data_IF_680737991605
#
_entry.id   IF_680737991605
#
_cell.length_a   1.000
_cell.length_b   1.000
_cell.length_c   1.000
_cell.angle_alpha   90.00
_cell.angle_beta   90.00
_cell.angle_gamma   90.00
#
_symmetry.space_group_name_H-M   'P 1'
#
loop_
_entity.id
_entity.type
_entity.pdbx_description
1 polymer ?
#
# COMPACT_ATOMS: atom_id res chain seq x y z
N UNK A 1 9.28 19.95 7.20
CA UNK A 1 7.59 19.54 6.43
C UNK A 1 6.56 19.74 7.57
N UNK A 2 5.42 20.81 7.05
CA UNK A 2 4.35 20.70 8.01
C UNK A 2 3.54 19.76 7.19
N UNK A 3 2.73 18.82 7.96
CA UNK A 3 2.10 17.48 7.21
C UNK A 3 0.98 18.08 6.78
N UNK A 4 0.19 19.46 7.36
CA UNK A 4 -1.21 19.90 6.73
C UNK A 4 -1.03 20.19 5.09
N UNK A 5 -0.03 20.25 4.36
CA UNK A 5 0.36 20.74 3.02
C UNK A 5 0.45 19.60 2.02
N UNK A 6 0.63 18.21 2.34
CA UNK A 6 0.72 17.38 1.77
C UNK A 6 -1.03 16.87 0.84
N UNK A 7 -2.06 17.15 2.04
CA UNK A 7 -3.57 17.00 1.92
C UNK A 7 -4.12 17.80 1.01
N UNK A 8 -3.53 18.75 1.10
CA UNK A 8 -3.78 20.03 -0.15
C UNK A 8 -3.54 20.17 -1.21
N UNK A 9 -2.21 19.23 -1.53
CA UNK A 9 -1.60 18.64 -2.88
C UNK A 9 -2.40 17.75 -3.47
N UNK A 10 -2.50 16.46 -3.12
CA UNK A 10 -3.43 15.22 -3.06
C UNK A 10 -4.93 15.72 -3.30
N UNK A 11 -5.40 17.37 -3.04
CA UNK A 11 -6.80 17.52 -3.57
C UNK A 11 -6.67 18.13 -5.11
N UNK A 12 -5.88 18.40 -5.51
CA UNK A 12 -5.52 19.33 -6.80
C UNK A 12 -5.70 18.44 -7.77
N UNK A 13 -7.00 18.76 -8.19
CA UNK A 13 -7.12 17.93 -9.80
C UNK A 13 -6.55 18.30 -10.86
N UNK A 14 -5.16 19.11 -11.56
CA UNK A 14 -4.86 19.44 -11.78
C UNK A 14 -3.22 18.29 -12.14
N UNK A 15 -2.93 18.51 -13.71
CA UNK A 15 -1.74 17.51 -13.77
C UNK A 15 -0.51 18.35 -12.74
N UNK A 16 0.27 16.72 -12.22
CA UNK A 16 1.54 17.04 -11.42
C UNK A 16 2.58 16.39 -12.01
N UNK A 17 3.87 17.28 -11.60
CA UNK A 17 5.24 16.54 -12.27
C UNK A 17 6.03 16.88 -11.45
N UNK A 18 7.35 16.12 -11.03
CA UNK A 18 8.55 16.31 -10.67
C UNK A 18 9.32 17.23 -11.63
N UNK A 19 9.89 18.09 -11.13
CA UNK A 19 11.00 18.30 -11.90
C UNK A 19 12.75 18.26 -11.42
N UNK A 20 13.62 18.00 -11.55
CA UNK A 20 15.15 18.03 -11.28
C UNK A 20 15.24 18.77 -12.02
N UNK A 21 15.68 19.52 -11.42
CA UNK A 21 16.38 21.86 -12.09
C UNK A 21 18.52 21.19 -11.55
N UNK A 22 18.42 21.61 -12.93
CA UNK A 22 19.71 21.64 -12.82
C UNK A 22 20.62 23.05 -13.35
N UNK A 23 21.60 23.59 -12.87
CA UNK A 23 21.37 24.69 -12.75
C UNK A 23 21.08 26.04 -12.01
N UNK A 24 21.24 27.14 -12.59
CA UNK A 24 20.65 28.45 -11.45
C UNK A 24 20.88 28.62 -10.30
N UNK A 25 20.88 29.59 -9.21
CA UNK A 25 21.39 29.67 -8.41
C UNK A 25 20.42 29.30 -6.80
N UNK A 26 21.47 29.35 -5.68
CA UNK A 26 20.98 28.77 -4.63
C UNK A 26 19.95 29.73 -3.90
N UNK A 27 19.35 30.68 -4.91
CA UNK A 27 18.02 31.49 -3.95
C UNK A 27 16.92 30.72 -4.34
N UNK A 28 15.96 30.29 -3.61
CA UNK A 28 14.96 29.57 -4.03
C UNK A 28 13.69 30.70 -4.60
N UNK A 29 13.80 31.74 -4.58
CA UNK A 29 13.00 32.61 -5.03
C UNK A 29 13.24 32.65 -6.30
N UNK A 30 14.27 33.07 -6.59
CA UNK A 30 14.82 32.94 -8.41
C UNK A 30 15.25 31.65 -8.79
N UNK A 31 15.09 30.54 -8.05
CA UNK A 31 15.15 29.55 -9.06
C UNK A 31 13.26 28.89 -9.15
N UNK A 32 12.59 28.99 -8.07
CA UNK A 32 11.11 29.29 -8.58
C UNK A 32 10.50 30.14 -9.78
N UNK A 33 11.06 31.05 -10.08
CA UNK A 33 10.71 32.49 -10.84
C UNK A 33 11.42 31.63 -11.98
N UNK A 34 12.66 30.83 -11.76
CA UNK A 34 13.47 30.23 -13.09
C UNK A 34 12.21 29.56 -13.96
N UNK A 35 11.75 28.16 -12.81
CA UNK A 35 10.95 26.89 -13.16
C UNK A 35 9.49 27.69 -13.65
N UNK A 36 9.08 28.76 -13.26
CA UNK A 36 7.52 28.99 -13.60
C UNK A 36 7.76 29.81 -15.13
N UNK A 37 9.00 30.43 -15.55
CA UNK A 37 9.18 31.52 -16.80
C UNK A 37 8.99 30.13 -17.45
N UNK A 38 10.49 29.29 -17.27
CA UNK A 38 10.44 28.43 -18.38
C UNK A 38 9.58 27.21 -18.63
N UNK A 39 8.75 27.28 -17.74
CA UNK A 39 7.68 26.53 -18.05
C UNK A 39 6.51 27.04 -19.30
N UNK A 40 6.12 28.34 -18.96
CA UNK A 40 5.02 29.18 -19.08
C UNK A 40 5.49 29.22 -20.83
N UNK A 41 7.06 29.65 -20.95
CA UNK A 41 7.70 29.66 -22.04
C UNK A 41 7.27 28.68 -23.11
N UNK A 42 7.74 27.61 -22.52
CA UNK A 42 7.58 25.92 -23.27
C UNK A 42 6.43 25.55 -23.87
N UNK A 43 5.26 26.10 -22.67
CA UNK A 43 4.13 25.65 -23.01
C UNK A 43 2.80 26.78 -23.13
N UNK A 44 3.17 27.64 -23.78
CA UNK A 44 3.03 29.15 -23.70
C UNK A 44 1.22 29.56 -22.82
N UNK A 45 2.07 29.01 -21.69
CA UNK A 45 0.87 28.60 -20.39
C UNK A 45 0.99 30.10 -19.65
N UNK A 46 1.76 31.16 -19.79
CA UNK A 46 1.98 32.59 -19.49
C UNK A 46 0.78 32.98 -18.73
N UNK A 47 -0.84 32.33 -19.02
CA UNK A 47 -2.08 33.11 -17.94
C UNK A 47 -2.61 31.94 -16.98
N UNK A 48 -1.84 30.61 -17.14
CA UNK A 48 -1.89 29.46 -15.83
C UNK A 48 -1.36 29.87 -14.45
N UNK A 49 -2.03 29.45 -13.68
CA UNK A 49 -1.46 29.77 -12.26
C UNK A 49 -0.35 28.46 -11.90
N UNK A 50 0.80 28.62 -12.46
CA UNK A 50 1.80 27.41 -12.39
C UNK A 50 2.07 27.28 -10.38
N UNK A 51 1.87 26.36 -9.96
CA UNK A 51 1.75 26.16 -8.38
C UNK A 51 3.56 25.29 -8.65
N UNK A 52 4.17 25.61 -7.60
CA UNK A 52 5.46 25.48 -7.29
C UNK A 52 5.45 24.73 -6.05
N UNK A 53 6.00 23.98 -5.19
CA UNK A 53 6.43 23.38 -4.39
C UNK A 53 8.09 23.60 -3.72
N UNK A 54 8.58 24.23 -3.30
CA UNK A 54 9.79 23.86 -2.60
C UNK A 54 10.71 22.50 -2.37
N UNK A 55 11.74 21.93 -2.74
CA UNK A 55 11.88 21.08 -1.81
C UNK A 55 12.17 20.85 -0.18
N UNK A 56 11.80 19.99 0.45
CA UNK A 56 11.74 19.58 2.08
C UNK A 56 12.80 20.04 2.60
N UNK A 57 14.17 19.59 2.32
CA UNK A 57 15.59 19.86 2.34
C UNK A 57 16.35 21.13 1.88
N UNK A 58 16.48 22.41 2.74
CA UNK A 58 17.37 23.38 2.19
C UNK A 58 19.05 22.87 2.22
N UNK A 59 18.96 22.77 0.53
CA UNK A 59 20.47 22.21 0.01
C UNK A 59 21.25 23.85 -0.49
N UNK A 60 22.49 23.37 0.35
CA UNK A 60 23.17 24.91 -0.09
C UNK A 60 24.88 24.06 -1.28
N UNK A 61 24.39 24.05 -2.33
CA UNK A 61 25.10 23.32 -3.08
C UNK A 61 24.40 23.01 -4.88
N UNK A 62 25.62 22.91 -5.97
CA UNK A 62 25.20 22.55 -7.12
C UNK A 62 24.29 21.23 -7.58
N UNK A 63 24.27 20.87 -6.71
CA UNK A 63 23.24 19.39 -7.10
C UNK A 63 21.80 19.47 -7.54
N UNK A 64 21.51 18.30 -7.92
CA UNK A 64 19.86 18.68 -8.70
C UNK A 64 19.15 18.93 -7.45
N UNK A 65 18.06 19.58 -7.48
CA UNK A 65 17.22 18.70 -6.73
C UNK A 65 15.51 19.39 -7.39
N UNK A 66 14.48 18.04 -6.44
CA UNK A 66 13.69 18.09 -6.94
C UNK A 66 12.35 18.63 -6.27
N UNK A 67 11.81 19.30 -7.44
CA UNK A 67 10.32 20.21 -7.22
C UNK A 67 9.55 19.70 -7.78
N UNK A 68 8.29 19.85 -6.92
CA UNK A 68 6.86 19.88 -7.48
C UNK A 68 6.15 20.94 -7.84
N UNK A 69 5.30 20.74 -8.97
CA UNK A 69 4.82 21.32 -9.99
C UNK A 69 3.25 20.99 -10.44
N UNK A 70 2.66 21.71 -10.31
CA UNK A 70 1.20 21.69 -10.56
C UNK A 70 0.71 22.70 -11.25
N UNK A 71 -0.70 22.90 -11.47
CA UNK A 71 -1.56 24.15 -12.34
C UNK A 71 -1.40 24.29 -13.14
N UNK A 72 -0.82 23.57 -14.34
CA UNK A 72 -1.33 22.87 -15.82
C UNK A 72 -2.24 22.35 -16.51
N UNK A 73 -3.09 22.79 -17.14
CA UNK A 73 -4.09 21.60 -17.70
C UNK A 73 -3.55 20.31 -18.26
N UNK A 74 -4.06 19.29 -18.13
CA UNK A 74 -3.40 17.99 -18.31
C UNK A 74 -2.90 17.65 -19.46
N UNK A 75 -3.35 17.92 -20.36
CA UNK A 75 -2.72 17.77 -21.98
C UNK A 75 -1.34 18.63 -21.91
N UNK A 76 -1.34 19.54 -21.66
CA UNK A 76 -0.02 20.30 -21.70
C UNK A 76 0.74 19.71 -20.54
N UNK A 77 0.52 19.36 -19.12
CA UNK A 77 1.71 18.45 -18.45
C UNK A 77 2.03 17.38 -18.64
N UNK A 78 1.03 16.24 -19.79
CA UNK A 78 1.37 14.78 -20.26
C UNK A 78 2.49 15.61 -21.08
N UNK A 79 2.24 16.80 -21.90
CA UNK A 79 3.50 16.76 -23.16
C UNK A 79 4.35 17.19 -22.84
N UNK A 80 4.55 17.68 -21.52
CA UNK A 80 6.00 18.18 -20.77
C UNK A 80 6.02 17.16 -19.98
N UNK A 81 6.06 16.13 -19.40
CA UNK A 81 6.09 14.64 -18.81
C UNK A 81 6.59 14.04 -20.27
N UNK A 82 6.41 13.63 -21.21
CA UNK A 82 6.39 13.17 -22.33
C UNK A 82 7.81 13.67 -22.95
N UNK A 83 8.22 15.15 -22.87
CA UNK A 83 9.37 15.83 -23.28
C UNK A 83 10.65 15.71 -22.60
N UNK A 84 10.15 15.16 -21.16
CA UNK A 84 11.26 14.85 -20.61
C UNK A 84 12.25 15.86 -19.92
N UNK A 85 12.60 16.76 -21.02
CA UNK A 85 13.47 17.64 -21.14
C UNK A 85 13.52 19.16 -21.40
N UNK A 86 13.20 20.45 -20.68
CA UNK A 86 13.36 21.36 -21.15
C UNK A 86 14.49 22.21 -20.73
N UNK A 87 15.19 23.32 -21.35
CA UNK A 87 16.56 23.99 -21.18
C UNK A 87 16.41 25.45 -21.51
N UNK A 88 17.01 26.30 -20.36
CA UNK A 88 17.35 27.52 -20.88
C UNK A 88 18.88 27.99 -20.19
N UNK A 89 19.91 28.72 -21.35
CA UNK A 89 20.76 29.17 -20.53
C UNK A 89 21.00 29.74 -18.69
N UNK A 90 19.87 29.48 -17.93
CA UNK A 90 19.36 29.52 -16.88
C UNK A 90 19.49 28.11 -16.04
N UNK A 91 19.10 27.47 -16.58
CA UNK A 91 18.32 26.25 -16.16
C UNK A 91 18.29 25.31 -17.17
N UNK A 92 18.16 24.04 -16.58
CA UNK A 92 18.03 23.23 -16.95
C UNK A 92 16.18 22.53 -16.17
N UNK A 93 15.41 21.47 -16.58
CA UNK A 93 14.59 21.07 -15.40
C UNK A 93 14.55 19.51 -16.19
N UNK A 94 14.71 18.37 -16.16
CA UNK A 94 14.22 17.47 -16.17
C UNK A 94 13.04 17.01 -15.63
N UNK A 95 12.04 16.37 -16.13
CA UNK A 95 10.71 16.26 -16.21
C UNK A 95 10.09 14.92 -15.83
N UNK A 96 9.79 14.85 -14.55
CA UNK A 96 9.23 13.29 -14.02
C UNK A 96 7.35 13.20 -13.87
N UNK A 97 7.12 12.56 -14.15
CA UNK A 97 5.88 12.19 -13.69
C UNK A 97 5.56 12.05 -12.47
N UNK A 98 4.30 12.69 -11.69
CA UNK A 98 3.99 12.79 -10.47
C UNK A 98 3.58 11.34 -9.98
N UNK A 99 3.88 10.64 -9.48
CA UNK A 99 3.16 9.44 -8.61
C UNK A 99 3.07 10.03 -7.27
N UNK A 100 2.29 9.99 -6.65
CA UNK A 100 1.89 10.49 -5.02
C UNK A 100 3.14 9.04 -4.12
N UNK A 101 3.42 9.57 -3.36
CA UNK A 101 4.19 8.38 -2.88
C UNK A 101 3.20 7.30 -2.20
N UNK A 102 3.39 6.47 -2.22
CA UNK A 102 2.50 5.58 -1.85
C UNK A 102 3.10 4.84 -0.46
N UNK A 103 1.95 5.46 0.49
CA UNK A 103 2.66 4.84 1.96
C UNK A 103 2.74 3.30 2.10
N UNK A 104 4.13 2.78 2.12
CA UNK A 104 4.72 1.72 2.70
C UNK A 104 3.72 0.67 3.66
N UNK A 105 3.23 1.26 4.62
CA UNK A 105 2.47 1.24 5.49
C UNK A 105 1.76 -0.12 5.29
N UNK A 106 2.03 -1.36 5.39
CA UNK A 106 0.87 -2.35 5.40
C UNK A 106 0.46 -2.44 6.32
N UNK A 107 0.35 -2.38 7.38
CA UNK A 107 -0.18 -2.68 9.09
C UNK A 107 0.27 -3.03 10.28
N UNK A 108 -0.42 -3.27 11.48
CA UNK A 108 -0.11 -3.25 12.69
C UNK A 108 -0.09 -4.87 13.13
N UNK A 109 0.28 -5.83 13.56
CA UNK A 109 0.41 -7.03 14.01
C UNK A 109 0.40 -7.12 15.36
N UNK A 110 -0.13 -8.45 16.09
CA UNK A 110 -0.05 -8.66 17.20
C UNK A 110 -0.01 -10.02 17.69
N UNK A 111 -0.03 -10.64 19.08
CA UNK A 111 -0.44 -11.76 19.25
C UNK A 111 1.21 -12.90 19.32
N UNK A 112 2.42 -12.25 18.84
CA UNK A 112 3.53 -12.70 18.30
C UNK A 112 4.75 -12.36 19.59
N UNK A 113 4.74 -14.01 20.79
CA UNK A 113 5.24 -14.08 21.48
C UNK A 113 6.83 -13.58 21.37
N UNK A 114 7.55 -12.41 21.09
CA UNK A 114 8.77 -12.33 20.74
C UNK A 114 9.36 -10.70 21.75
N UNK A 115 10.34 -10.29 22.23
CA UNK A 115 10.61 -9.52 22.53
C UNK A 115 10.64 -8.11 21.87
N UNK A 116 10.68 -7.11 22.57
CA UNK A 116 10.67 -5.75 21.79
C UNK A 116 11.77 -5.35 21.53
N UNK A 117 13.11 -6.23 21.02
CA UNK A 117 14.24 -5.97 20.34
C UNK A 117 14.39 -5.94 19.02
N UNK A 118 15.52 -5.49 17.81
CA UNK A 118 15.79 -5.75 16.80
C UNK A 118 16.10 -7.28 16.23
N UNK A 119 16.37 -7.81 16.92
CA UNK A 119 16.15 -9.55 16.67
C UNK A 119 14.53 -9.71 16.62
N UNK A 120 14.03 -9.33 17.29
CA UNK A 120 12.35 -9.99 17.44
C UNK A 120 11.72 -9.37 16.18
N UNK A 121 12.30 -8.08 15.96
CA UNK A 121 11.41 -7.20 14.44
C UNK A 121 12.52 -8.28 13.29
N UNK A 122 13.28 -8.75 13.20
CA UNK A 122 13.98 -9.30 11.95
C UNK A 122 13.02 -10.82 12.21
N UNK A 123 12.99 -11.16 13.43
CA UNK A 123 12.58 -12.85 13.80
C UNK A 123 10.98 -12.19 13.01
N UNK A 124 9.95 -11.33 13.77
CA UNK A 124 8.96 -11.18 12.74
C UNK A 124 8.83 -11.08 11.37
N UNK A 125 9.87 -9.94 10.96
CA UNK A 125 9.93 -9.68 9.53
C UNK A 125 10.27 -11.19 8.95
N UNK A 126 10.83 -12.35 8.94
CA UNK A 126 10.94 -13.27 8.63
C UNK A 126 9.71 -14.33 8.55
N UNK A 127 8.73 -14.47 9.93
CA UNK A 127 7.66 -15.08 9.54
C UNK A 127 6.71 -14.56 8.39
N UNK A 128 6.61 -12.98 8.65
CA UNK A 128 6.05 -12.45 7.55
C UNK A 128 6.33 -12.45 5.99
N UNK A 129 7.44 -12.24 5.94
CA UNK A 129 7.70 -12.15 4.84
C UNK A 129 7.65 -14.24 4.22
N UNK A 130 7.83 -15.09 5.20
CA UNK A 130 8.12 -16.86 4.72
C UNK A 130 6.21 -16.60 4.27
N UNK A 131 5.51 -16.07 5.43
CA UNK A 131 3.78 -16.28 5.44
C UNK A 131 3.86 -15.92 4.09
N UNK A 132 4.00 -14.74 3.55
CA UNK A 132 3.70 -14.12 2.13
C UNK A 132 4.18 -15.24 1.20
N UNK A 133 5.18 -15.40 1.19
CA UNK A 133 5.49 -16.89 -0.56
C UNK A 133 4.84 -17.99 -0.09
N UNK A 134 4.45 -17.92 0.92
CA UNK A 134 3.14 -19.35 1.31
C UNK A 134 1.83 -19.34 0.79
N UNK A 135 1.38 -18.08 0.59
CA UNK A 135 0.01 -17.68 0.00
C UNK A 135 -0.06 -17.66 -1.43
N UNK A 136 -0.62 -18.15 -2.13
CA UNK A 136 -0.59 -18.13 -3.61
C UNK A 136 -1.67 -16.98 -3.99
N UNK A 137 -2.70 -16.59 -3.31
CA UNK A 137 -3.35 -15.40 -3.49
C UNK A 137 -2.56 -14.07 -3.56
N UNK A 138 -1.99 -13.92 -2.38
CA UNK A 138 -0.98 -12.61 -2.56
C UNK A 138 0.07 -12.76 -3.33
N UNK A 139 0.94 -14.21 -3.25
CA UNK A 139 1.83 -13.73 -4.19
C UNK A 139 1.72 -13.53 -5.76
N UNK A 140 -0.02 -13.90 -6.24
CA UNK A 140 -0.30 -13.55 -7.49
C UNK A 140 -0.64 -12.44 -7.39
N UNK A 141 -1.09 -11.88 -6.23
CA UNK A 141 -1.45 -10.26 -6.74
C UNK A 141 -0.47 -9.21 -6.32
N UNK A 142 0.94 -10.08 -6.05
CA UNK A 142 2.56 -9.07 -5.75
C UNK A 142 2.57 -9.37 -7.75
N UNK A 143 3.13 -10.55 -8.40
CA UNK A 143 3.43 -10.71 -9.43
C UNK A 143 2.19 -9.96 -10.45
N UNK A 144 1.04 -9.82 -10.19
CA UNK A 144 -0.10 -8.78 -11.35
C UNK A 144 0.31 -8.04 -11.23
N UNK A 145 0.70 -7.00 -10.26
CA UNK A 145 1.30 -5.80 -9.89
C UNK A 145 2.79 -5.56 -9.29
N UNK A 146 3.64 -5.87 -10.42
CA UNK A 146 4.86 -6.01 -10.02
C UNK A 146 5.60 -4.85 -10.81
N UNK A 147 5.16 -3.60 -11.77
CA UNK A 147 5.42 -2.50 -12.19
C UNK A 147 6.39 -1.91 -11.87
N UNK A 148 6.25 -1.64 -10.43
CA UNK A 148 7.88 -0.56 -9.84
C UNK A 148 9.21 -2.25 -9.94
N UNK A 149 8.84 -3.14 -10.37
CA UNK A 149 10.22 -4.00 -10.36
C UNK A 149 9.97 -4.77 -11.62
N UNK A 150 9.52 -3.77 -12.67
CA UNK A 150 9.68 -4.47 -14.24
C UNK A 150 10.98 -4.59 -14.48
N UNK A 151 12.19 -4.20 -14.13
CA UNK A 151 13.69 -4.83 -14.71
C UNK A 151 13.98 -5.78 -14.17
N UNK A 152 13.21 -6.83 -13.67
CA UNK A 152 13.65 -8.36 -13.13
C UNK A 152 12.94 -9.18 -14.37
N UNK A 153 13.75 -10.09 -14.42
CA UNK A 153 12.99 -11.17 -15.70
C UNK A 153 12.55 -12.36 -15.10
N UNK A 154 12.69 -12.32 -13.42
CA UNK A 154 11.65 -13.93 -13.11
C UNK A 154 10.70 -13.35 -12.34
N UNK A 155 9.74 -14.12 -11.86
CA UNK A 155 8.60 -14.31 -10.74
C UNK A 155 9.43 -14.30 -9.36
N UNK A 156 10.27 -15.14 -9.48
CA UNK A 156 11.14 -15.31 -8.25
C UNK A 156 12.40 -14.17 -7.70
N UNK A 157 12.81 -13.45 -8.61
CA UNK A 157 13.66 -12.07 -8.07
C UNK A 157 12.46 -11.52 -7.58
N UNK A 158 11.64 -11.19 -8.17
CA UNK A 158 10.59 -9.95 -7.94
C UNK A 158 9.56 -10.28 -6.57
N UNK A 159 9.57 -11.83 -5.80
CA UNK A 159 9.31 -12.11 -4.63
C UNK A 159 10.75 -12.01 -3.84
N UNK A 160 11.36 -12.64 -3.99
CA UNK A 160 12.78 -12.23 -2.96
C UNK A 160 13.13 -10.68 -3.03
N UNK A 161 12.63 -9.27 -4.11
CA UNK A 161 13.19 -8.12 -4.13
C UNK A 161 12.26 -7.65 -3.26
N UNK A 162 10.60 -7.70 -3.44
CA UNK A 162 9.73 -7.32 -2.44
C UNK A 162 9.86 -8.18 -0.70
N UNK A 163 10.47 -9.11 -0.89
CA UNK A 163 10.39 -9.91 0.76
C UNK A 163 11.70 -8.88 1.25
N UNK A 164 12.60 -8.80 0.77
CA UNK A 164 13.71 -8.11 1.48
C UNK A 164 13.15 -6.70 1.68
N UNK A 165 12.51 -6.07 1.11
CA UNK A 165 11.99 -4.79 1.49
C UNK A 165 11.54 -4.30 2.51
N UNK A 166 10.61 -5.36 3.47
CA UNK A 166 9.99 -5.79 4.57
C UNK A 166 10.58 -5.03 5.38
N UNK A 167 10.43 -3.95 6.05
CA UNK A 167 10.43 -3.58 7.45
C UNK A 167 9.32 -3.64 8.62
N UNK A 168 9.64 -4.28 10.17
CA UNK A 168 9.22 -3.84 10.74
C UNK A 168 9.86 -3.19 11.89
N UNK A 169 8.54 -2.66 12.93
CA UNK A 169 9.08 -1.59 13.72
C UNK A 169 8.02 -2.15 14.84
N UNK A 170 8.48 -2.00 15.87
CA UNK A 170 7.95 -2.64 17.28
C UNK A 170 7.51 -1.09 17.89
N UNK A 171 6.18 -1.52 18.55
CA UNK A 171 5.56 -0.38 18.95
C UNK A 171 4.92 -0.90 20.13
N UNK A 172 5.26 -0.41 21.38
CA UNK A 172 4.17 -0.11 22.78
C UNK A 172 3.48 0.48 22.89
N UNK A 173 2.19 0.32 23.33
CA UNK A 173 0.81 0.57 23.74
C UNK A 173 0.22 0.56 24.94
N UNK A 174 0.31 1.67 25.25
CA UNK A 174 -0.63 1.36 26.92
C UNK A 174 -1.78 1.38 26.59
N UNK A 175 -2.90 0.19 26.71
CA UNK A 175 -4.31 -0.02 26.55
C UNK A 175 -4.72 1.34 28.18
N UNK A 176 -6.08 1.31 27.66
CA UNK A 176 -7.16 2.00 28.64
C UNK A 176 -6.72 1.10 30.25
N UNK A 177 -6.58 -0.34 29.99
CA UNK A 177 -6.60 -1.29 31.51
C UNK A 177 -5.12 -1.03 32.11
N UNK A 178 -4.07 -0.16 31.73
CA UNK A 178 -2.68 -0.55 31.86
C UNK A 178 -2.21 -1.62 31.80
N UNK A 179 -2.58 -2.07 30.67
CA UNK A 179 -1.77 -3.33 30.21
C UNK A 179 -1.13 -2.71 28.94
N UNK A 180 0.46 -3.32 28.78
CA UNK A 180 1.18 -2.92 27.58
C UNK A 180 0.63 -4.07 26.56
N UNK A 181 0.47 -3.48 25.56
CA UNK A 181 0.16 -4.41 24.21
C UNK A 181 1.26 -3.65 23.14
N UNK A 182 2.19 -4.91 22.67
CA UNK A 182 3.38 -4.86 21.57
C UNK A 182 2.50 -4.95 20.69
N UNK A 183 2.47 -4.16 19.79
CA UNK A 183 2.01 -3.92 17.85
C UNK A 183 3.36 -3.82 16.87
N UNK A 184 3.43 -4.73 16.08
CA UNK A 184 4.25 -4.92 15.04
C UNK A 184 4.46 -4.27 13.84
N UNK A 185 4.44 -2.92 13.36
CA UNK A 185 4.15 -1.79 12.50
C UNK A 185 4.70 -3.09 11.27
N UNK A 186 4.12 -3.34 9.95
CA UNK A 186 5.04 -3.36 9.02
C UNK A 186 4.66 -2.16 8.07
N UNK A 187 5.91 -2.41 7.21
CA UNK A 187 5.86 -1.80 5.94
C UNK A 187 6.54 -2.57 4.91
N UNK A 188 6.30 -1.85 3.59
CA UNK A 188 7.41 -3.13 2.44
C UNK A 188 7.42 -2.00 1.53
N UNK A 189 8.31 -1.74 0.18
CA UNK A 189 8.43 -1.01 -0.61
C UNK A 189 7.26 -1.45 -1.56
N UNK A 190 6.04 -0.61 -2.61
CA UNK A 190 4.85 -1.16 -3.07
C UNK A 190 5.62 -1.87 -4.04
N UNK A 191 5.06 -2.76 -4.69
CA UNK A 191 5.34 -3.70 -6.21
C UNK A 191 4.76 -2.81 -7.60
N UNK A 192 4.11 -1.71 -6.85
CA UNK A 192 3.31 -1.03 -7.83
C UNK A 192 2.72 0.35 -7.53
N UNK A 193 3.15 1.12 -8.42
CA UNK A 193 3.13 2.78 -9.06
C UNK A 193 1.28 3.04 -8.62
N UNK A 194 0.67 1.92 -8.05
CA UNK A 194 -0.73 2.14 -8.24
C UNK A 194 -1.35 2.15 -7.07
N UNK A 195 -1.98 3.37 -6.08
CA UNK A 195 -2.38 2.52 -4.68
C UNK A 195 -3.60 2.11 -4.69
N UNK A 196 -4.45 1.91 -5.73
CA UNK A 196 -5.35 0.76 -5.58
C UNK A 196 -5.00 -0.41 -5.47
N UNK A 197 -4.12 -0.95 -6.18
CA UNK A 197 -3.56 -2.34 -6.25
C UNK A 197 -2.41 -2.23 -4.86
N UNK A 198 -1.63 -1.36 -4.51
CA UNK A 198 -1.17 -1.59 -3.12
C UNK A 198 -2.56 -2.02 -2.34
N UNK A 199 -3.48 -0.79 -2.21
CA UNK A 199 -4.54 -1.49 -1.04
C UNK A 199 -4.67 -2.38 -1.03
N UNK A 200 -5.09 -3.37 -2.17
CA UNK A 200 -5.77 -4.84 -2.20
C UNK A 200 -4.64 -5.85 -1.98
N UNK A 201 -2.81 -5.66 -2.24
CA UNK A 201 -1.78 -6.03 -1.49
C UNK A 201 -1.91 -6.23 -0.31
N UNK A 202 -1.64 -4.94 0.19
CA UNK A 202 -1.23 -4.32 1.78
C UNK A 202 -2.73 -5.45 2.58
N UNK A 203 -4.23 -5.17 2.18
CA UNK A 203 -5.44 -5.85 2.66
C UNK A 203 -5.39 -7.33 2.39
N UNK A 204 -4.65 -8.08 1.43
CA UNK A 204 -4.28 -9.57 1.48
C UNK A 204 -3.37 -9.79 2.56
N UNK A 205 -2.26 -8.96 2.47
CA UNK A 205 -1.16 -9.54 3.72
C UNK A 205 -1.84 -9.56 5.45
N UNK A 206 -2.41 -8.29 5.33
CA UNK A 206 -3.17 -8.20 6.62
C UNK A 206 -4.45 -9.33 6.93
N UNK A 207 -4.59 -10.33 5.94
CA UNK A 207 -5.65 -11.28 6.21
C UNK A 207 -5.10 -12.43 6.17
N UNK A 208 -3.63 -12.45 6.44
CA UNK A 208 -2.71 -13.61 6.68
C UNK A 208 -2.95 -13.73 7.82
N UNK A 209 -3.38 -15.23 8.14
CA UNK A 209 -2.92 -15.77 9.36
C UNK A 209 -1.85 -16.53 10.08
N UNK A 210 -1.08 -15.26 11.19
CA UNK A 210 0.14 -16.11 11.64
C UNK A 210 -0.41 -17.12 12.40
N UNK A 211 -0.18 -18.18 12.62
CA UNK A 211 -0.06 -19.24 13.24
C UNK A 211 1.36 -19.59 14.12
N UNK A 212 1.17 -19.47 15.63
CA UNK A 212 2.30 -20.00 16.31
C UNK A 212 2.70 -21.43 16.38
N UNK A 213 3.94 -22.04 16.03
CA UNK A 213 4.37 -22.97 16.12
C UNK A 213 5.37 -23.54 16.75
N UNK A 214 5.91 -23.93 18.13
CA UNK A 214 7.53 -24.15 18.55
C UNK A 214 7.10 -25.98 17.71
N UNK A 215 8.36 -25.87 17.69
CA UNK A 215 8.61 -27.55 16.98
C UNK A 215 7.99 -27.93 15.89
N UNK A 216 8.28 -27.69 14.19
CA UNK A 216 8.72 -27.93 13.58
C UNK A 216 7.43 -28.22 12.20
N UNK A 217 6.56 -27.71 12.31
CA UNK A 217 6.13 -27.40 10.91
C UNK A 217 4.18 -26.94 11.24
N UNK A 218 3.96 -25.99 10.91
CA UNK A 218 2.71 -25.63 9.80
C UNK A 218 2.30 -24.46 9.23
N UNK A 219 1.92 -24.01 8.01
CA UNK A 219 1.33 -22.86 7.66
C UNK A 219 0.69 -22.23 7.79
N UNK A 220 -0.04 -20.95 6.97
CA UNK A 220 -0.90 -19.94 6.68
C UNK A 220 -2.67 -20.90 6.74
N UNK A 221 -3.37 -20.29 7.81
CA UNK A 221 -5.09 -20.37 7.19
C UNK A 221 -5.45 -19.49 6.68
N UNK A 222 -5.65 -19.81 5.09
CA UNK A 222 -6.44 -18.56 4.42
C UNK A 222 -8.10 -18.67 5.28
N UNK A 223 -8.73 -17.64 5.36
CA UNK A 223 -9.67 -17.77 6.07
C UNK A 223 -10.33 -17.02 4.96
N UNK A 224 -10.77 -18.83 3.76
CA UNK A 224 -11.04 -18.16 2.15
C UNK A 224 -11.74 -19.36 1.82
N UNK A 225 -12.28 -20.85 2.74
CA UNK A 225 -12.77 -21.65 2.02
C UNK A 225 -14.00 -21.98 2.40
N UNK A 226 -14.29 -21.75 4.00
CA UNK A 226 -15.20 -22.18 4.32
C UNK A 226 -16.89 -21.76 4.53
N UNK A 227 -16.83 -20.55 3.66
CA UNK A 227 -18.33 -20.49 3.08
C UNK A 227 -19.10 -20.38 2.10
N UNK A 228 -18.68 -21.80 1.54
CA UNK A 228 -19.14 -22.39 0.56
C UNK A 228 -19.58 -23.69 0.99
N UNK A 229 -19.14 -24.30 1.73
CA UNK A 229 -19.29 -25.32 2.14
C UNK A 229 -20.38 -25.60 3.20
N UNK A 230 -20.63 -24.27 3.83
CA UNK A 230 -21.44 -23.88 5.00
C UNK A 230 -23.12 -23.98 4.12
N UNK A 231 -23.19 -23.33 2.97
CA UNK A 231 -24.37 -23.41 2.10
C UNK A 231 -25.08 -24.31 1.51
N UNK A 232 -23.96 -25.46 1.41
CA UNK A 232 -24.01 -26.51 0.68
C UNK A 232 -24.60 -27.92 1.51
N UNK A 233 -24.38 -27.87 2.55
CA UNK A 233 -24.19 -28.21 3.91
C UNK A 233 -26.19 -28.52 4.68
N UNK A 234 -25.98 -26.26 4.40
CA UNK A 234 -28.06 -26.52 4.99
C UNK A 234 -28.46 -26.34 3.63
N UNK A 235 -28.38 -26.10 2.70
CA UNK A 235 -29.42 -26.32 1.56
C UNK A 235 -29.81 -28.59 1.39
N UNK A 236 -29.10 -29.06 2.01
CA UNK A 236 -29.51 -30.63 1.68
C UNK A 236 -30.03 -30.94 2.92
N UNK A 237 -30.24 -30.42 4.40
CA UNK A 237 -30.56 -30.67 5.52
C UNK A 237 -32.52 -30.67 5.47
N UNK A 238 -32.94 -29.62 4.19
CA UNK A 238 -34.02 -29.16 4.05
C UNK A 238 -35.22 -30.27 3.80
N UNK A 239 -34.78 -31.15 2.85
CA UNK A 239 -36.30 -32.25 2.25
C UNK A 239 -35.63 -33.76 2.41
N UNK A 240 -35.85 -34.16 3.64
CA UNK A 240 -36.08 -35.37 3.79
C UNK A 240 -36.32 -35.67 5.24
N UNK A 241 -37.91 -36.09 5.29
CA UNK A 241 -38.45 -36.87 6.27
C UNK A 241 -40.06 -36.08 7.09
N UNK A 242 -41.24 -36.62 6.37
CA UNK A 242 -42.73 -36.50 6.78
C UNK A 242 -43.09 -37.59 5.36
N UNK A 243 -43.13 -38.79 5.52
CA UNK A 243 -44.23 -39.39 5.11
C UNK A 243 -44.25 -41.40 5.63
N UNK A 244 -45.42 -41.18 5.88
CA UNK A 244 -46.43 -42.42 6.55
C UNK A 244 -45.78 -42.57 7.81
N UNK A 245 -47.19 -42.62 8.82
CA UNK A 245 -47.15 -43.49 10.34
C UNK A 245 -49.00 -43.28 10.93
N UNK A 246 -49.93 -43.43 10.08
CA UNK A 246 -51.14 -43.94 10.81
C UNK A 246 -50.97 -44.69 11.24
N UNK A 247 -51.03 -45.01 12.76
CA UNK A 247 -51.17 -46.26 13.18
C UNK A 247 -52.25 -45.72 14.42
N UNK A 248 -53.47 -46.03 14.47
CA UNK A 248 -54.64 -45.91 15.05
C UNK A 248 -55.08 -47.40 15.96
N UNK A 249 -54.85 -47.14 17.47
CA UNK A 249 -55.91 -47.73 18.46
C UNK A 249 -55.08 -47.75 19.65
N UNK A 250 -56.19 -48.00 20.82
CA UNK A 250 -57.42 -47.89 21.53
C UNK A 250 -57.54 -47.88 23.01
N UNK A 251 -57.89 -47.25 23.32
CA UNK A 251 -58.74 -47.54 24.85
C UNK A 251 -57.91 -48.09 26.26
N UNK A 252 -58.09 -47.24 27.22
CA UNK A 252 -58.29 -47.39 28.13
C UNK A 252 -58.14 -46.06 28.87
N UNK A 253 -59.47 -44.96 29.75
CA UNK A 253 -60.50 -45.88 30.42
C UNK A 253 -59.98 -45.97 32.10
N UNK A 254 -60.02 -44.96 32.77
CA UNK A 254 -60.75 -44.89 34.03
C UNK A 254 -60.79 -43.43 34.80
N UNK A 255 -61.82 -43.04 35.40
CA UNK A 255 -62.02 -41.93 36.29
C UNK A 255 -61.79 -41.70 37.52
N UNK A 256 -61.45 -41.11 38.62
CA UNK A 256 -61.92 -40.96 39.66
C UNK A 256 -61.74 -39.03 40.11
N UNK A 257 -62.99 -38.70 40.06
CA UNK A 257 -63.07 -37.92 41.41
C UNK A 257 -63.36 -36.37 40.85
#
# INVERSE_FOLDING_TARGET
>A
MDPKRLDQWDAVQQHKFIVTVSGGNSDRRRTTTLIRNLIAEATNARGHHIMISEPSVAQSGPDPTCWLVAGLPVEVGEHLVEGRIISSPAITLLIHAYAPPISGYIGAFTGFNVECTQEGAETIRRIIGDTILKSPSTVQLILDNRDAFSELDTNSEVLERFTATLHVQPMEIRTAGNQDILLWNLFANPPTCYIESWRKIAKDVRRLVFGSIWDGQAYLYTTGVNEKKKKEQDGKKGKSQDRKGKGKRRHDGYDHY
#
